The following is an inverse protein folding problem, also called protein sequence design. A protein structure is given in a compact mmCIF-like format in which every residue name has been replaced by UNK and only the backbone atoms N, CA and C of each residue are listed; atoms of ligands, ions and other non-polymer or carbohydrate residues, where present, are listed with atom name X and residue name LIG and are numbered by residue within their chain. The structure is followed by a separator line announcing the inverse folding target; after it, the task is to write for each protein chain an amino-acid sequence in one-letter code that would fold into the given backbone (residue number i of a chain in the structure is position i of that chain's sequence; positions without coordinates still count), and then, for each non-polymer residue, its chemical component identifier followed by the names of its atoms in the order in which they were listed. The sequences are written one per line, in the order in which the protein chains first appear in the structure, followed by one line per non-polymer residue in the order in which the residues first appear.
data_IF_275149484788
#
_entry.id   IF_275149484788
#
_cell.length_a   1.000
_cell.length_b   1.000
_cell.length_c   1.000
_cell.angle_alpha   90.00
_cell.angle_beta   90.00
_cell.angle_gamma   90.00
#
_symmetry.space_group_name_H-M   'P 1'
#
loop_
_entity.id
_entity.type
_entity.pdbx_description
1 polymer ?
#
# COMPACT_ATOMS: atom_id res chain seq x y z
N UNK A 1 -5.96 16.61 -9.17
CA UNK A 1 -4.75 16.34 -7.77
C UNK A 1 -5.86 14.94 -7.13
N UNK A 2 -4.39 14.60 -6.61
CA UNK A 2 -5.36 12.90 -6.26
C UNK A 2 -5.14 13.05 -4.72
N UNK A 3 -6.55 12.88 -4.12
CA UNK A 3 -6.75 12.81 -2.93
C UNK A 3 -7.04 11.45 -2.03
N UNK A 4 -6.71 10.34 -3.20
CA UNK A 4 -6.40 9.35 -2.42
C UNK A 4 -5.20 7.99 -3.02
N UNK A 5 -4.64 7.50 -2.51
CA UNK A 5 -3.78 6.65 -2.55
C UNK A 5 -4.15 5.39 -2.42
N UNK A 6 -3.26 4.27 -2.90
CA UNK A 6 -3.07 2.82 -2.59
C UNK A 6 -1.51 2.73 -2.26
N UNK A 7 -1.15 1.77 -0.96
CA UNK A 7 0.28 1.87 -0.44
C UNK A 7 0.73 0.34 -0.89
N UNK A 8 1.79 0.08 -0.77
CA UNK A 8 2.17 -1.27 -1.04
C UNK A 8 3.04 -1.62 0.37
N UNK A 9 3.64 -2.36 0.97
CA UNK A 9 3.92 -3.17 2.24
C UNK A 9 5.10 -2.25 2.60
N UNK A 10 5.96 -1.65 1.96
CA UNK A 10 7.26 -1.40 2.47
C UNK A 10 6.91 -0.01 2.60
N UNK A 11 6.10 0.93 1.94
CA UNK A 11 5.86 2.50 2.26
C UNK A 11 5.54 2.49 3.92
N UNK A 12 4.66 1.39 4.22
CA UNK A 12 3.66 1.74 5.09
C UNK A 12 4.80 1.30 6.28
N UNK A 13 6.15 0.00 6.11
CA UNK A 13 6.82 -0.15 6.91
C UNK A 13 7.64 1.32 7.44
N UNK A 14 7.99 1.79 6.21
CA UNK A 14 9.05 3.26 6.16
C UNK A 14 8.17 4.33 7.21
N UNK A 15 7.13 4.25 6.81
CA UNK A 15 6.57 5.49 7.81
C UNK A 15 6.56 4.75 9.26
N UNK A 16 5.96 4.32 9.75
CA UNK A 16 5.77 3.37 10.99
C UNK A 16 6.45 3.40 11.54
N UNK A 17 7.86 3.00 11.17
CA UNK A 17 9.33 2.50 11.60
C UNK A 17 10.01 3.90 11.75
N UNK A 18 9.01 4.69 10.87
CA UNK A 18 10.08 6.86 10.71
C UNK A 18 11.37 6.09 10.37
N UNK A 19 11.56 5.75 9.69
CA UNK A 19 13.07 5.45 8.89
C UNK A 19 12.50 6.47 7.94
N UNK A 20 13.44 7.00 6.83
CA UNK A 20 13.94 7.62 5.96
C UNK A 20 13.16 7.35 4.37
N UNK A 21 12.26 8.03 4.19
CA UNK A 21 11.81 7.95 2.49
C UNK A 21 11.60 8.79 1.77
N UNK A 22 11.58 9.23 0.89
CA UNK A 22 12.00 10.03 -0.03
C UNK A 22 10.75 11.53 0.14
N UNK A 23 10.79 12.94 -0.42
CA UNK A 23 10.16 13.89 -0.08
C UNK A 23 8.42 13.52 -0.53
N UNK A 24 8.14 12.74 -2.03
CA UNK A 24 7.21 12.75 -2.09
C UNK A 24 6.40 12.18 -1.40
N UNK A 25 6.73 10.94 -1.17
CA UNK A 25 6.11 9.68 0.19
C UNK A 25 5.92 11.03 1.32
N UNK A 26 6.94 11.45 2.22
CA UNK A 26 6.69 11.80 3.23
C UNK A 26 5.45 12.39 3.02
N UNK A 27 5.61 13.57 1.98
CA UNK A 27 4.67 14.61 1.65
C UNK A 27 3.05 14.17 1.77
N UNK A 28 2.80 12.99 0.87
CA UNK A 28 1.35 12.04 1.23
C UNK A 28 1.38 11.93 2.40
N UNK A 29 2.02 10.83 2.96
CA UNK A 29 1.67 10.38 4.61
C UNK A 29 1.17 11.43 5.42
N UNK A 30 2.42 12.26 5.44
CA UNK A 30 1.99 13.81 6.37
C UNK A 30 0.38 14.43 6.30
N UNK A 31 -0.16 14.13 4.85
CA UNK A 31 -1.31 14.79 4.29
C UNK A 31 -2.03 13.90 4.90
N UNK A 32 -2.08 12.77 4.44
CA UNK A 32 -3.00 11.63 5.08
C UNK A 32 -2.88 11.67 6.69
N UNK A 33 -2.14 12.30 7.55
CA UNK A 33 -1.79 12.26 9.00
C UNK A 33 -2.69 12.90 9.81
N UNK A 34 -2.90 14.53 8.27
CA UNK A 34 -3.73 15.56 8.46
C UNK A 34 -5.04 15.65 8.04
N UNK A 35 -5.61 14.39 7.52
CA UNK A 35 -6.95 14.11 7.36
C UNK A 35 -7.87 14.66 5.84
N UNK A 36 -6.32 15.12 5.11
CA UNK A 36 -6.77 15.79 3.91
C UNK A 36 -6.65 14.91 2.39
N UNK A 37 -6.05 13.24 2.77
CA UNK A 37 -5.83 12.62 1.67
C UNK A 37 -5.74 11.54 2.65
N UNK A 38 -6.94 10.90 1.62
CA UNK A 38 -7.31 9.04 2.06
C UNK A 38 -6.58 7.69 1.71
N UNK A 39 -5.36 7.11 2.62
CA UNK A 39 -5.27 6.18 2.22
C UNK A 39 -5.71 4.78 2.29
N UNK A 40 -5.52 3.81 1.52
CA UNK A 40 -6.31 2.73 1.29
C UNK A 40 -4.56 1.63 1.58
N UNK A 41 -5.34 0.86 2.77
CA UNK A 41 -3.94 -0.29 2.45
C UNK A 41 -4.74 -1.49 2.14
N UNK A 42 -3.91 -2.13 1.27
CA UNK A 42 -4.77 -3.48 1.16
C UNK A 42 -4.26 -4.75 1.76
N UNK A 43 -5.88 -5.73 1.47
CA UNK A 43 -5.34 -6.70 2.88
C UNK A 43 -4.05 -7.52 2.60
N UNK A 44 -3.67 -7.43 1.17
CA UNK A 44 -2.20 -7.91 1.42
C UNK A 44 -1.14 -7.35 1.74
N UNK A 45 -1.21 -6.28 1.88
CA UNK A 45 -0.11 -5.78 2.94
C UNK A 45 -0.31 -5.65 4.52
N UNK A 46 -1.41 -6.01 5.10
CA UNK A 46 -1.62 -6.69 6.23
C UNK A 46 -1.04 -8.37 6.33
N UNK A 47 -1.39 -8.90 5.44
CA UNK A 47 -0.47 -10.18 5.46
C UNK A 47 0.85 -10.55 5.05
N UNK A 48 1.65 -9.44 4.73
CA UNK A 48 3.01 -9.27 4.29
C UNK A 48 3.56 -8.70 5.71
N UNK A 49 2.90 -7.94 5.96
CA UNK A 49 3.01 -7.36 7.43
C UNK A 49 3.15 -8.39 8.63
N UNK A 50 2.26 -9.50 9.09
CA UNK A 50 2.52 -10.58 10.08
C UNK A 50 3.02 -11.21 9.42
N UNK A 51 3.41 -11.77 8.27
CA UNK A 51 4.30 -12.58 7.92
C UNK A 51 5.88 -12.71 8.31
N UNK A 52 6.37 -10.99 8.25
CA UNK A 52 7.30 -10.35 8.13
C UNK A 52 7.90 -9.92 10.09
N UNK A 53 6.94 -9.69 10.39
CA UNK A 53 6.78 -9.40 11.88
C UNK A 53 7.45 -10.61 12.28
N UNK A 54 6.32 -11.65 12.06
CA UNK A 54 6.31 -13.30 12.75
C UNK A 54 7.63 -13.80 12.70
N UNK A 55 8.37 -13.30 11.49
CA UNK A 55 9.92 -13.99 11.30
C UNK A 55 11.06 -12.67 11.70
N UNK A 56 10.69 -11.47 12.59
CA UNK A 56 11.50 -10.63 13.17
C UNK A 56 12.37 -10.46 11.88
N UNK A 57 11.59 -10.36 11.08
CA UNK A 57 12.17 -9.50 10.00
C UNK A 57 11.88 -7.48 9.95
N UNK A 58 11.39 -7.62 10.50
CA UNK A 58 10.89 -6.01 11.09
C UNK A 58 10.13 -5.57 12.31
N UNK A 59 10.49 -4.50 12.54
CA UNK A 59 9.68 -4.10 13.75
C UNK A 59 8.55 -3.83 14.03
N UNK A 60 7.63 -3.17 12.56
CA UNK A 60 6.82 -3.06 12.67
C UNK A 60 5.35 -4.02 12.76
N UNK A 61 4.22 -3.89 13.77
CA UNK A 61 3.01 -5.40 14.29
C UNK A 61 1.92 -4.57 12.88
N UNK A 62 1.32 -5.82 13.38
CA UNK A 62 -0.09 -5.81 12.67
C UNK A 62 -0.97 -4.75 13.77
N UNK A 63 -1.07 -5.05 14.88
CA UNK A 63 -1.05 -4.40 15.97
C UNK A 63 -0.63 -2.49 15.66
N UNK A 64 0.22 -2.24 15.19
CA UNK A 64 0.21 -0.56 15.27
C UNK A 64 -0.31 -0.09 13.79
N UNK A 65 -0.66 -1.21 12.80
CA UNK A 65 -1.28 -0.60 11.85
C UNK A 65 -2.68 -0.34 12.39
N UNK A 66 -3.23 -1.36 13.39
CA UNK A 66 -4.09 -1.46 13.88
C UNK A 66 -4.44 0.23 14.12
N UNK A 67 -3.73 0.30 15.13
CA UNK A 67 -3.58 1.51 16.00
C UNK A 67 -3.70 3.02 15.09
N UNK A 68 -2.91 3.04 13.55
CA UNK A 68 -2.21 3.83 12.80
C UNK A 68 -4.07 4.23 12.13
N UNK A 69 -4.50 2.93 11.66
CA UNK A 69 -5.79 3.33 10.93
C UNK A 69 -7.04 3.92 12.37
N UNK A 70 -6.85 3.60 13.36
CA UNK A 70 -7.38 4.33 14.22
C UNK A 70 -7.15 5.53 14.73
N UNK A 71 -6.22 5.81 14.74
CA UNK A 71 -5.65 7.47 15.46
C UNK A 71 -6.05 8.67 13.94
N UNK A 72 -5.92 7.64 12.66
CA UNK A 72 -6.34 8.57 11.24
C UNK A 72 -7.25 7.59 10.78
N UNK A 73 -8.83 8.03 10.89
CA UNK A 73 -9.68 8.27 9.94
C UNK A 73 -9.70 8.48 8.70
N UNK A 74 -8.48 8.55 7.73
CA UNK A 74 -8.26 8.73 6.65
C UNK A 74 -7.58 7.57 6.02
N UNK A 75 -7.22 6.37 7.19
CA UNK A 75 -6.25 5.41 6.33
C UNK A 75 -7.28 4.09 6.84
N UNK A 76 -7.66 3.58 5.54
CA UNK A 76 -8.23 2.35 5.41
C UNK A 76 -8.18 1.22 5.27
N UNK A 77 -8.43 -0.01 5.41
CA UNK A 77 -7.89 -1.53 5.16
C UNK A 77 -9.09 -1.56 4.04
N UNK A 78 -8.52 -1.93 2.70
CA UNK A 78 -9.47 -2.94 1.97
C UNK A 78 -9.23 -3.70 1.26
N UNK A 79 -10.35 -4.32 1.53
CA UNK A 79 -10.43 -6.01 1.36
C UNK A 79 -10.60 -6.67 0.14
N UNK A 80 -9.75 -7.43 0.57
CA UNK A 80 -9.19 -8.72 -0.85
C UNK A 80 -10.99 -9.69 -1.23
N UNK A 81 -11.60 -8.59 -2.36
CA UNK A 81 -12.89 -9.15 -2.89
C UNK A 81 -12.55 -10.27 -4.07
N UNK A 82 -13.21 -10.63 -4.80
CA UNK A 82 -13.42 -11.85 -5.59
C UNK A 82 -13.06 -10.49 -6.68
N UNK A 83 -13.85 -9.29 -6.67
CA UNK A 83 -13.55 -8.27 -7.97
C UNK A 83 -11.87 -8.35 -7.57
N UNK A 84 -11.30 -7.68 -6.75
CA UNK A 84 -9.73 -7.84 -6.51
C UNK A 84 -9.25 -8.49 -7.58
N UNK A 85 -9.70 -9.87 -7.35
CA UNK A 85 -8.91 -11.14 -7.52
C UNK A 85 -8.96 -10.98 -9.42
N UNK A 86 -10.57 -10.60 -9.53
CA UNK A 86 -10.27 -11.07 -11.36
C UNK A 86 -9.70 -9.51 -12.01
N UNK A 87 -9.35 -8.29 -11.44
CA UNK A 87 -8.90 -7.46 -11.56
C UNK A 87 -7.39 -7.72 -11.55
N UNK A 88 -6.78 -8.39 -10.47
CA UNK A 88 -5.54 -8.70 -10.55
C UNK A 88 -4.88 -9.48 -11.77
N UNK A 89 -5.70 -10.54 -12.23
CA UNK A 89 -5.55 -11.56 -13.43
C UNK A 89 -5.49 -10.29 -14.73
N UNK A 90 -6.08 -9.62 -14.94
CA UNK A 90 -5.82 -8.79 -15.90
C UNK A 90 -4.82 -8.27 -16.00
N UNK A 91 -3.82 -7.93 -14.99
CA UNK A 91 -2.03 -7.72 -15.32
C UNK A 91 -1.15 -8.92 -15.36
N UNK A 92 -0.59 -8.88 -16.43
CA UNK A 92 -0.20 -9.42 -16.92
C UNK A 92 1.40 -9.87 -16.74
N UNK A 93 2.09 -8.45 -16.53
CA UNK A 93 3.27 -8.15 -16.34
C UNK A 93 3.82 -7.91 -15.43
N UNK A 94 3.13 -8.05 -14.41
CA UNK A 94 4.06 -7.97 -12.63
C UNK A 94 3.71 -9.57 -12.09
N UNK A 95 4.90 -10.50 -12.19
CA UNK A 95 4.97 -12.31 -12.10
C UNK A 95 4.66 -12.96 -10.96
N UNK A 96 4.91 -11.92 -9.82
CA UNK A 96 5.16 -12.00 -8.31
C UNK A 96 3.70 -12.12 -7.85
N UNK A 97 3.13 -12.89 -7.05
CA UNK A 97 1.31 -12.83 -6.66
C UNK A 97 1.26 -11.89 -5.73
N UNK A 98 1.47 -11.68 -4.68
CA UNK A 98 1.82 -10.89 -3.53
C UNK A 98 1.58 -9.03 -4.21
N UNK A 99 2.44 -8.99 -4.91
CA UNK A 99 3.00 -7.64 -5.95
C UNK A 99 1.39 -7.59 -6.62
N UNK A 100 0.95 -8.27 -7.02
CA UNK A 100 -0.07 -7.84 -8.27
C UNK A 100 -1.03 -7.93 -7.36
N UNK A 101 -1.71 -8.78 -6.23
CA UNK A 101 -3.13 -8.57 -5.54
C UNK A 101 -2.56 -7.07 -5.15
N UNK A 102 -1.45 -6.24 -4.86
CA UNK A 102 -1.68 -5.14 -4.63
C UNK A 102 -1.65 -4.41 -5.51
N UNK A 103 -1.11 -4.45 -6.86
CA UNK A 103 -1.32 -3.43 -7.95
C UNK A 103 -2.54 -3.91 -8.49
N UNK A 104 -3.67 -4.84 -8.54
CA UNK A 104 -5.06 -5.36 -8.76
C UNK A 104 -5.71 -4.61 -7.47
N UNK A 105 -5.44 -3.99 -6.43
CA UNK A 105 -6.69 -3.17 -5.65
C UNK A 105 -6.15 -2.13 -6.05
N UNK A 106 -5.25 -1.31 -6.40
CA UNK A 106 -4.48 0.00 -6.78
C UNK A 106 -5.70 -0.15 -8.43
N UNK A 107 -5.35 -1.05 -9.27
CA UNK A 107 -5.69 -0.73 -11.24
C UNK A 107 -7.60 -1.10 -10.41
N UNK A 108 -8.30 -1.74 -9.87
CA UNK A 108 -9.78 -1.64 -9.67
C UNK A 108 -9.90 -0.34 -9.11
N UNK A 109 -9.64 0.40 -8.37
CA UNK A 109 -9.70 1.75 -7.51
C UNK A 109 -9.09 3.03 -8.23
N UNK A 110 -9.00 2.33 -9.36
CA UNK A 110 -8.24 3.25 -10.04
C UNK A 110 -7.45 4.19 -9.55
N UNK A 111 -6.88 4.24 -8.49
CA UNK A 111 -5.76 5.04 -7.78
C UNK A 111 -4.47 4.90 -8.14
N UNK A 112 -3.42 5.84 -7.69
CA UNK A 112 -2.21 5.43 -7.68
C UNK A 112 -1.59 5.06 -6.35
N UNK A 113 -0.68 3.81 -6.96
CA UNK A 113 0.10 2.83 -5.86
C UNK A 113 1.25 3.51 -5.53
N UNK A 114 1.69 3.91 -4.06
CA UNK A 114 2.53 4.66 -3.83
C UNK A 114 3.39 2.79 -3.63
N UNK A 115 4.78 2.68 -4.10
CA UNK A 115 5.84 2.10 -4.26
C UNK A 115 6.51 2.00 -5.05
N UNK A 116 8.17 1.66 -4.45
CA UNK A 116 9.49 1.69 -4.97
C UNK A 116 9.78 0.08 -6.00
N UNK A 117 8.71 -0.84 -6.19
CA UNK A 117 9.50 -2.12 -6.87
C UNK A 117 9.27 -1.53 -7.99
N UNK A 118 10.63 -2.26 -8.82
CA UNK A 118 10.89 -1.28 -10.39
C UNK A 118 9.57 -2.59 -10.48
N UNK A 119 9.36 -3.43 -10.56
CA UNK A 119 8.46 -4.49 -11.30
C UNK A 119 7.12 -3.62 -11.00
N UNK A 120 6.66 -3.20 -10.60
CA UNK A 120 5.57 -2.88 -10.67
C UNK A 120 5.54 -1.39 -11.41
N UNK A 121 6.68 -0.49 -10.78
CA UNK A 121 6.64 0.77 -11.47
C UNK A 121 6.77 0.57 -13.29
N UNK A 122 7.35 -0.44 -13.59
CA UNK A 122 7.17 -0.68 -14.78
C UNK A 122 6.18 -1.41 -15.70
N UNK A 123 5.34 -1.70 -15.17
CA UNK A 123 3.89 -2.38 -15.07
C UNK A 123 3.07 -0.76 -16.12
N UNK A 124 2.51 -1.59 -17.31
CA UNK A 124 1.76 -0.98 -18.23
C UNK A 124 0.50 -0.42 -17.78
N UNK A 125 0.04 -1.14 -16.50
CA UNK A 125 -1.64 -1.12 -16.35
C UNK A 125 -1.46 0.13 -14.72
N UNK A 126 -0.63 0.09 -14.22
CA UNK A 126 -0.42 0.64 -12.90
C UNK A 126 0.64 2.17 -12.89
N UNK A 127 -0.69 3.16 -12.29
CA UNK A 127 0.41 4.50 -12.30
C UNK A 127 0.99 4.67 -10.50
N UNK A 128 2.32 4.71 -10.87
CA UNK A 128 2.82 4.89 -9.09
C UNK A 128 3.49 6.13 -9.04
N UNK A 129 3.86 6.05 -7.80
CA UNK A 129 4.40 7.62 -7.41
C UNK A 129 5.21 6.74 -6.22
N UNK A 130 6.67 7.28 -6.56
CA UNK A 130 7.39 7.57 -5.28
C UNK A 130 8.51 8.60 -4.86
#
# INVERSE_FOLDING_TARGET
MNNSYVTDTMAVILRLEKRRSNQKVKSIFESVEKEKTKLLIPAMVLAEIGYLSERNKIDTSLQEVQEYCKKYPTVQIEPITAEVIHKTFEINDIPELHDRIIAGTAYLKNLELITNDPLIIDSKYISTVW
#
